data_IF_137254738387
#
_entry.id   IF_137254738387
#
_cell.length_a   1.000
_cell.length_b   1.000
_cell.length_c   1.000
_cell.angle_alpha   90.00
_cell.angle_beta   90.00
_cell.angle_gamma   90.00
#
_symmetry.space_group_name_H-M   'P 1'
#
loop_
_entity.id
_entity.type
_entity.pdbx_description
1 polymer ?
#
# COMPACT_ATOMS: atom_id res chain seq x y z
N UNK A 1 16.68 17.57 -13.09
CA UNK A 1 17.36 16.35 -11.72
C UNK A 1 18.71 16.51 -12.54
N UNK A 2 19.83 16.86 -11.82
CA UNK A 2 21.40 16.69 -12.03
C UNK A 2 21.89 17.37 -10.95
N UNK A 3 21.56 16.48 -9.91
CA UNK A 3 21.85 16.98 -8.55
C UNK A 3 22.20 15.32 -7.43
N UNK A 4 22.43 14.61 -7.70
CA UNK A 4 21.89 13.43 -6.90
C UNK A 4 22.31 12.53 -7.52
N UNK A 5 23.19 11.31 -7.22
CA UNK A 5 23.60 10.03 -8.22
C UNK A 5 22.68 8.97 -7.50
N UNK A 6 21.52 9.22 -6.73
CA UNK A 6 20.20 8.08 -7.18
C UNK A 6 18.82 8.49 -6.30
N UNK A 7 18.11 8.09 -6.22
CA UNK A 7 16.93 8.27 -5.04
C UNK A 7 16.23 7.21 -4.88
N UNK A 8 15.58 7.11 -3.96
CA UNK A 8 14.96 6.12 -3.35
C UNK A 8 13.00 6.67 -3.70
N UNK A 9 12.44 6.59 -4.64
CA UNK A 9 11.07 7.00 -4.88
C UNK A 9 9.56 6.33 -4.54
N UNK A 10 8.95 6.41 -3.65
CA UNK A 10 8.02 5.93 -3.07
C UNK A 10 7.04 6.14 -4.56
N UNK A 11 6.27 4.63 -4.77
CA UNK A 11 5.29 4.56 -6.14
C UNK A 11 3.91 5.57 -6.31
N UNK A 12 3.76 5.89 -5.54
CA UNK A 12 2.36 7.15 -5.44
C UNK A 12 3.35 7.89 -6.25
N UNK A 13 4.08 8.80 -6.08
CA UNK A 13 4.79 9.59 -6.99
C UNK A 13 4.99 9.29 -8.41
N UNK A 14 4.89 8.02 -8.76
CA UNK A 14 5.67 7.68 -10.23
C UNK A 14 4.81 8.32 -11.50
N UNK A 15 2.82 8.38 -10.64
CA UNK A 15 1.72 8.96 -11.55
C UNK A 15 2.42 10.05 -12.53
N UNK A 16 2.70 11.05 -11.26
CA UNK A 16 2.70 12.69 -11.32
C UNK A 16 4.62 12.93 -12.08
N UNK A 17 5.15 12.28 -12.34
CA UNK A 17 6.57 11.67 -12.74
C UNK A 17 6.47 11.49 -14.25
N UNK A 18 7.58 11.92 -15.09
CA UNK A 18 8.23 11.20 -15.90
C UNK A 18 9.14 9.84 -15.88
N UNK A 19 8.96 9.59 -14.97
CA UNK A 19 9.76 8.25 -14.63
C UNK A 19 9.65 7.07 -15.10
N UNK A 20 9.93 6.13 -15.56
CA UNK A 20 9.51 5.05 -15.91
C UNK A 20 9.85 3.59 -14.67
N UNK A 21 8.91 3.29 -13.96
CA UNK A 21 9.56 2.20 -12.29
C UNK A 21 10.32 1.59 -12.99
N UNK A 22 10.26 0.95 -14.68
CA UNK A 22 10.96 -0.34 -15.00
C UNK A 22 12.36 0.14 -15.13
N UNK A 23 13.06 1.27 -14.90
CA UNK A 23 14.55 2.17 -15.12
C UNK A 23 15.17 2.24 -13.84
N UNK A 24 14.20 1.62 -12.46
CA UNK A 24 15.07 1.39 -10.87
C UNK A 24 15.59 0.50 -11.35
N UNK A 25 17.13 0.71 -10.68
CA UNK A 25 18.27 0.05 -10.69
C UNK A 25 18.24 -1.00 -9.47
N UNK A 26 17.02 -0.82 -8.60
CA UNK A 26 16.26 -2.21 -7.92
C UNK A 26 15.09 -1.58 -7.71
N UNK A 27 14.02 -2.77 -6.99
CA UNK A 27 12.97 -2.65 -6.51
C UNK A 27 12.45 -3.42 -5.42
N UNK A 28 12.08 -3.35 -4.30
CA UNK A 28 11.29 -3.87 -3.58
C UNK A 28 10.30 -5.22 -4.05
N UNK A 29 10.41 -6.11 -3.45
CA UNK A 29 9.47 -7.76 -3.79
C UNK A 29 8.19 -7.25 -3.14
N UNK A 30 7.33 -7.11 -3.46
CA UNK A 30 5.79 -6.97 -2.73
C UNK A 30 5.21 -8.15 -2.03
N UNK A 31 5.35 -9.29 -2.62
CA UNK A 31 5.16 -11.00 -2.42
C UNK A 31 6.03 -11.22 -1.17
N UNK A 32 7.44 -10.40 -0.86
CA UNK A 32 7.96 -10.98 0.41
C UNK A 32 7.72 -10.61 1.53
N UNK A 33 7.73 -11.85 2.69
CA UNK A 33 6.82 -11.52 4.34
C UNK A 33 7.34 -9.90 4.64
N UNK A 34 8.84 -9.30 4.79
CA UNK A 34 8.75 -8.02 4.80
C UNK A 34 8.31 -6.88 4.29
N UNK A 35 7.65 -7.04 3.38
CA UNK A 35 6.48 -6.28 2.57
C UNK A 35 5.36 -6.04 3.36
N UNK A 36 4.94 -7.18 4.67
CA UNK A 36 3.58 -6.55 5.21
C UNK A 36 3.33 -5.31 5.96
N UNK A 37 4.70 -4.71 6.40
CA UNK A 37 4.09 -3.56 7.18
C UNK A 37 4.34 -2.50 5.84
N UNK A 38 4.34 -2.69 4.76
CA UNK A 38 3.81 -1.78 3.73
C UNK A 38 2.90 -1.74 2.82
N UNK A 39 1.68 -2.43 3.26
CA UNK A 39 0.42 -3.10 2.67
C UNK A 39 0.06 -1.34 2.71
N UNK A 40 -0.61 -0.86 2.08
CA UNK A 40 -1.89 0.22 2.22
C UNK A 40 -3.00 0.05 2.44
N UNK A 41 -3.23 0.74 3.40
CA UNK A 41 -4.78 0.43 4.15
C UNK A 41 -5.59 1.56 4.19
N UNK A 42 -7.03 1.04 3.52
CA UNK A 42 -7.84 2.19 4.30
C UNK A 42 -8.41 2.23 5.68
N UNK A 43 -8.42 3.44 6.47
CA UNK A 43 -8.46 3.72 7.50
C UNK A 43 -9.81 4.52 7.87
N UNK A 44 -10.28 4.07 9.56
CA UNK A 44 -11.23 4.89 10.19
C UNK A 44 -10.89 4.75 11.26
N UNK A 45 -11.65 5.80 12.09
CA UNK A 45 -11.67 6.19 13.82
C UNK A 45 -12.46 4.36 14.20
N UNK A 46 -11.68 4.43 15.22
CA UNK A 46 -12.03 3.28 15.53
C UNK A 46 -13.81 3.30 16.25
N UNK A 47 -14.25 4.11 16.48
CA UNK A 47 -15.92 4.08 16.58
C UNK A 47 -16.67 3.95 15.16
N UNK A 48 -15.93 3.96 14.13
CA UNK A 48 -16.55 3.82 12.83
C UNK A 48 -16.12 2.43 12.30
N UNK A 49 -15.30 1.59 12.86
CA UNK A 49 -15.08 0.46 12.01
C UNK A 49 -16.03 -0.41 11.31
N UNK A 50 -17.54 -0.53 12.10
CA UNK A 50 -18.38 -1.04 11.92
C UNK A 50 -19.37 -0.36 11.18
N UNK A 51 -18.82 1.06 10.27
CA UNK A 51 -19.85 2.17 10.09
C UNK A 51 -20.41 1.56 8.34
N UNK A 52 -21.56 0.82 8.50
CA UNK A 52 -22.07 0.32 7.24
C UNK A 52 -22.16 0.69 5.86
N UNK A 53 -21.43 2.45 6.01
CA UNK A 53 -21.14 2.90 4.54
C UNK A 53 -19.61 3.32 4.64
N UNK A 54 -19.00 2.80 5.36
CA UNK A 54 -17.42 2.63 5.22
C UNK A 54 -17.21 1.02 4.89
N UNK A 55 -17.73 0.05 4.70
CA UNK A 55 -17.71 -1.52 4.77
C UNK A 55 -18.28 -0.97 3.08
N UNK A 56 -19.17 -0.57 2.50
CA UNK A 56 -19.77 -0.27 1.24
C UNK A 56 -18.24 0.36 0.49
N UNK A 57 -17.66 1.54 1.15
CA UNK A 57 -17.02 1.99 0.28
C UNK A 57 -15.08 0.91 0.54
N UNK A 58 -15.52 0.27 0.88
CA UNK A 58 -13.91 -1.20 0.77
C UNK A 58 -14.50 -1.95 -0.37
N UNK A 59 -16.19 -2.50 -0.25
CA UNK A 59 -16.37 -3.14 -1.51
C UNK A 59 -16.22 -2.51 -2.81
N UNK A 60 -16.60 -0.95 -2.54
CA UNK A 60 -16.46 -0.60 -4.30
C UNK A 60 -14.55 -0.16 -4.47
N UNK A 61 -13.73 -0.29 -3.71
CA UNK A 61 -12.11 0.49 -3.92
C UNK A 61 -11.95 -1.39 -4.35
N UNK A 62 -12.50 -2.33 -3.79
CA UNK A 62 -12.13 -3.54 -4.38
C UNK A 62 -12.63 -3.90 -5.58
N UNK A 63 -13.89 -3.40 -6.21
CA UNK A 63 -14.51 -2.91 -7.33
C UNK A 63 -13.19 -3.71 -8.88
N UNK A 64 -13.96 -4.38 -9.76
CA UNK A 64 -13.11 -4.38 -10.79
C UNK A 64 -12.76 -2.87 -11.67
N UNK A 65 -13.32 -2.01 -11.36
CA UNK A 65 -13.52 -0.43 -12.31
C UNK A 65 -12.60 -0.03 -11.29
N UNK A 66 -12.34 0.51 -9.95
CA UNK A 66 -11.32 0.84 -9.03
C UNK A 66 -9.98 0.50 -9.51
N UNK A 67 -9.58 -0.84 -9.46
CA UNK A 67 -8.65 -1.85 -9.18
C UNK A 67 -8.15 -1.59 -10.60
N UNK A 68 -8.58 -1.77 -11.61
CA UNK A 68 -8.40 -1.34 -12.75
C UNK A 68 -7.80 -0.06 -12.89
N UNK A 69 -8.74 1.15 -12.67
CA UNK A 69 -8.26 2.47 -12.74
C UNK A 69 -7.01 2.46 -12.04
N UNK A 70 -6.60 1.99 -10.75
CA UNK A 70 -5.69 2.11 -9.98
C UNK A 70 -4.20 1.03 -10.31
N UNK A 71 -4.36 -0.03 -11.09
CA UNK A 71 -3.27 -0.43 -11.96
C UNK A 71 -2.64 0.30 -13.02
N UNK A 72 -3.48 0.91 -13.76
CA UNK A 72 -3.16 1.69 -14.65
C UNK A 72 -2.63 3.13 -14.29
N UNK A 73 -2.82 3.77 -13.06
CA UNK A 73 -1.97 4.98 -12.41
C UNK A 73 -0.94 4.56 -11.99
N UNK A 74 -0.93 3.38 -11.48
CA UNK A 74 0.57 2.79 -10.58
C UNK A 74 1.56 2.31 -11.66
N UNK A 75 1.14 2.61 -12.98
CA UNK A 75 2.32 1.57 -13.79
C UNK A 75 2.57 0.25 -13.40
N UNK A 76 1.51 -0.69 -13.00
CA UNK A 76 1.53 -1.94 -12.86
C UNK A 76 2.92 -2.51 -11.60
N UNK A 77 2.98 -1.17 -11.00
CA UNK A 77 4.05 -1.11 -10.00
C UNK A 77 3.35 -1.89 -8.75
N UNK A 78 2.00 -1.81 -8.44
CA UNK A 78 1.14 -2.33 -7.42
C UNK A 78 0.50 -3.38 -7.32
N UNK A 79 0.82 -4.03 -6.47
CA UNK A 79 0.35 -5.55 -6.34
C UNK A 79 -1.23 -5.14 -5.38
N UNK A 80 -2.61 -5.90 -6.13
CA UNK A 80 -3.52 -5.83 -5.06
C UNK A 80 -3.31 -6.56 -3.99
N UNK A 81 -3.79 -6.19 -2.76
CA UNK A 81 -3.84 -7.25 -1.79
C UNK A 81 -5.37 -7.13 -0.95
N UNK A 82 -5.82 -7.90 -0.70
CA UNK A 82 -7.40 -8.05 0.22
C UNK A 82 -7.12 -8.89 1.10
N UNK A 83 -7.14 -8.24 2.55
CA UNK A 83 -7.62 -8.24 3.61
C UNK A 83 -8.72 -7.53 4.41
N UNK A 84 -8.83 -8.40 5.28
CA UNK A 84 -9.84 -7.76 5.77
C UNK A 84 -9.92 -6.79 7.28
N UNK A 85 -10.43 -6.14 7.90
CA UNK A 85 -10.35 -5.24 8.85
C UNK A 85 -9.11 -5.78 10.40
N UNK A 86 -10.02 -7.33 10.30
CA UNK A 86 -9.10 -7.64 11.69
C UNK A 86 -7.89 -8.52 11.16
N UNK A 87 -7.52 -8.74 9.75
CA UNK A 87 -5.91 -9.34 9.23
C UNK A 87 -5.80 -8.12 9.60
N UNK A 88 -5.82 -6.61 9.02
CA UNK A 88 -5.09 -5.86 9.05
C UNK A 88 -4.84 -5.44 11.05
N UNK A 89 -5.11 -5.26 11.73
CA UNK A 89 -5.59 -5.02 13.16
C UNK A 89 -4.73 -5.85 13.67
N UNK A 90 -4.41 -7.13 13.24
CA UNK A 90 -3.60 -8.35 14.07
C UNK A 90 -2.38 -8.26 13.26
N UNK A 91 -2.19 -7.57 11.67
CA UNK A 91 -0.70 -7.45 11.63
C UNK A 91 0.10 -6.02 12.14
N UNK A 92 -0.80 -4.73 12.53
CA UNK A 92 -0.41 -4.26 12.87
C UNK A 92 0.19 -4.35 14.72
N UNK A 93 -0.98 -5.04 15.23
CA UNK A 93 -0.52 -5.37 16.49
C UNK A 93 1.17 -6.26 16.53
N UNK A 94 1.16 -6.96 16.06
CA UNK A 94 2.67 -8.27 15.79
C UNK A 94 4.05 -6.68 15.41
N UNK A 95 3.70 -6.09 14.39
CA UNK A 95 4.25 -5.11 14.14
C UNK A 95 4.65 -4.02 15.31
N UNK A 96 3.85 -3.61 15.99
CA UNK A 96 3.94 -3.02 17.25
C UNK A 96 4.69 -3.41 18.63
N UNK A 97 4.13 -4.72 18.45
CA UNK A 97 4.95 -5.69 19.63
C UNK A 97 6.56 -5.89 19.55
N UNK A 98 6.77 -6.17 17.97
CA UNK A 98 8.09 -6.18 17.37
C UNK A 98 8.83 -4.81 17.79
N UNK A 99 8.13 -4.20 17.34
CA UNK A 99 9.16 -2.44 17.49
C UNK A 99 9.28 -2.36 18.92
N UNK A 100 7.82 -2.54 19.71
CA UNK A 100 8.16 -2.62 21.51
C UNK A 100 9.29 -3.57 21.69
N UNK A 101 9.54 -4.44 21.38
CA UNK A 101 10.92 -5.66 22.00
C UNK A 101 12.06 -5.47 22.04
N UNK A 102 12.29 -4.79 20.24
CA UNK A 102 13.66 -4.57 19.58
C UNK A 102 14.27 -3.15 20.72
N UNK A 103 13.33 -2.62 22.16
CA UNK A 103 13.92 -1.30 22.67
C UNK A 103 14.79 -1.67 23.96
#
# INVERSE_FOLDING_TARGET
>A
MKSIDGAVINNTYLAQSNIDPKSALYADDPTSPGAEPYINVIVARAEEKDNPTYQKLVDVFHSPAVTEAYAKESKGTQLSVTKNGQDCAAILSRIEQQIRNEK
#
